data_IF_893281961318
#
_entry.id   IF_893281961318
#
_cell.length_a   1.000
_cell.length_b   1.000
_cell.length_c   1.000
_cell.angle_alpha   90.00
_cell.angle_beta   90.00
_cell.angle_gamma   90.00
#
_symmetry.space_group_name_H-M   'P 1'
#
loop_
_entity.id
_entity.type
_entity.pdbx_description
1 polymer ?
#
# COMPACT_ATOMS: atom_id res chain seq x y z
N UNK A 1 54.06 -6.16 10.09
CA UNK A 1 53.36 -7.26 9.15
C UNK A 1 52.05 -7.13 9.70
N UNK A 2 51.05 -5.84 9.62
CA UNK A 2 49.44 -6.31 10.61
C UNK A 2 48.90 -5.43 9.90
N UNK A 3 48.25 -5.51 8.50
CA UNK A 3 47.28 -4.60 7.90
C UNK A 3 46.82 -5.38 6.88
N UNK A 4 45.14 -6.21 7.30
CA UNK A 4 43.86 -6.53 6.84
C UNK A 4 43.08 -6.98 7.63
N UNK A 5 42.77 -6.25 8.27
CA UNK A 5 41.09 -6.15 8.69
C UNK A 5 40.51 -5.63 8.88
N UNK A 6 40.28 -4.88 7.34
CA UNK A 6 39.03 -3.66 6.96
C UNK A 6 38.61 -3.50 5.80
N UNK A 7 38.19 -5.13 5.18
CA UNK A 7 37.71 -4.53 4.09
C UNK A 7 36.30 -5.99 3.63
N UNK A 8 36.17 -6.08 4.60
CA UNK A 8 34.86 -7.42 4.56
C UNK A 8 33.40 -6.94 4.81
N UNK A 9 33.40 -5.35 6.03
CA UNK A 9 32.32 -4.83 6.37
C UNK A 9 31.35 -3.43 5.59
N UNK A 10 32.41 -3.31 4.36
CA UNK A 10 32.03 -2.55 3.21
C UNK A 10 30.90 -3.23 2.07
N UNK A 11 31.27 -4.35 2.31
CA UNK A 11 30.04 -5.13 1.07
C UNK A 11 28.91 -5.28 1.13
N UNK A 12 28.62 -5.23 2.36
CA UNK A 12 26.70 -5.49 2.78
C UNK A 12 26.34 -4.62 3.59
N UNK A 13 27.00 -3.06 3.28
CA UNK A 13 26.20 -2.14 3.60
C UNK A 13 25.42 -2.28 2.55
N UNK A 14 24.06 -1.78 2.68
CA UNK A 14 22.73 -1.87 2.15
C UNK A 14 23.07 -0.81 1.13
N UNK A 15 23.06 -0.24 -0.07
CA UNK A 15 23.36 1.08 -0.76
C UNK A 15 22.29 2.23 -0.43
N UNK A 16 22.95 3.25 0.61
CA UNK A 16 22.72 3.94 1.44
C UNK A 16 21.59 5.13 0.64
N UNK A 17 21.89 5.09 -0.85
CA UNK A 17 20.90 6.10 -1.79
C UNK A 17 20.04 5.17 -2.08
N UNK A 18 19.63 4.29 -2.51
CA UNK A 18 18.45 2.94 -2.75
C UNK A 18 17.16 3.24 -1.75
N UNK A 19 17.97 3.02 -0.35
CA UNK A 19 17.23 3.02 0.93
C UNK A 19 16.72 4.44 1.14
N UNK A 20 16.96 5.52 0.76
CA UNK A 20 16.51 6.68 0.91
C UNK A 20 15.65 6.76 -0.46
N UNK A 21 15.89 6.45 -1.46
CA UNK A 21 14.83 6.39 -2.57
C UNK A 21 13.51 5.91 -2.13
N UNK A 22 13.54 4.67 -1.79
CA UNK A 22 12.86 3.79 -1.41
C UNK A 22 11.89 4.29 0.06
N UNK A 23 12.31 4.78 0.86
CA UNK A 23 11.72 5.69 2.16
C UNK A 23 10.84 7.16 1.54
N UNK A 24 11.40 7.55 0.56
CA UNK A 24 10.82 8.86 -0.31
C UNK A 24 9.72 8.31 -0.95
N UNK A 25 9.61 7.34 -2.27
CA UNK A 25 8.77 7.11 -3.59
C UNK A 25 8.22 6.12 -2.57
N UNK A 26 7.97 5.21 -0.99
CA UNK A 26 7.67 4.00 -1.01
C UNK A 26 7.55 3.56 0.93
N UNK A 27 7.78 4.59 1.41
CA UNK A 27 7.59 4.59 2.86
C UNK A 27 7.21 3.26 3.69
N UNK A 28 5.82 3.03 2.99
CA UNK A 28 5.41 1.62 3.82
C UNK A 28 6.36 0.65 3.12
N UNK A 29 7.12 0.54 1.82
CA UNK A 29 7.69 -0.73 1.53
C UNK A 29 8.97 -0.60 2.29
N UNK A 30 9.47 0.07 2.46
CA UNK A 30 10.71 0.79 3.06
C UNK A 30 10.68 -0.06 4.81
N UNK A 31 9.18 0.04 5.23
CA UNK A 31 8.69 -0.09 6.40
C UNK A 31 8.79 -2.07 6.63
N UNK A 32 7.82 -2.25 5.32
CA UNK A 32 8.00 -4.08 5.40
C UNK A 32 9.08 -4.08 5.90
N UNK A 33 10.43 -3.75 4.45
CA UNK A 33 11.70 -4.00 4.62
C UNK A 33 12.08 -4.45 5.67
N UNK A 34 12.13 -3.32 6.27
CA UNK A 34 12.64 -3.05 7.71
C UNK A 34 12.16 -4.14 8.53
N UNK A 35 10.81 -4.28 8.93
CA UNK A 35 10.15 -5.28 9.65
C UNK A 35 10.56 -6.62 9.66
N UNK A 36 10.81 -7.12 8.20
CA UNK A 36 11.40 -8.13 7.66
C UNK A 36 12.62 -8.34 8.14
N UNK A 37 13.74 -7.65 7.98
CA UNK A 37 14.97 -7.68 8.34
C UNK A 37 15.32 -7.57 10.04
N UNK A 38 14.34 -7.28 11.18
CA UNK A 38 13.66 -7.07 12.31
C UNK A 38 13.66 -8.38 13.06
N UNK A 39 12.49 -8.83 12.38
CA UNK A 39 12.12 -10.56 13.01
C UNK A 39 12.45 -11.32 11.83
N UNK A 40 13.57 -10.94 10.96
CA UNK A 40 13.83 -12.52 10.44
C UNK A 40 12.85 -13.26 9.38
N UNK A 41 11.67 -12.55 9.24
CA UNK A 41 10.54 -13.59 8.53
C UNK A 41 10.44 -13.21 7.04
N UNK A 42 10.18 -14.39 6.91
CA UNK A 42 10.28 -14.34 5.50
C UNK A 42 8.76 -14.39 4.44
N UNK A 43 8.80 -13.87 3.64
CA UNK A 43 7.57 -13.83 2.74
C UNK A 43 8.01 -14.39 1.37
N UNK A 44 7.16 -14.95 0.59
CA UNK A 44 7.36 -15.66 -0.56
C UNK A 44 6.52 -14.67 -1.65
N UNK A 45 7.48 -13.03 -1.76
CA UNK A 45 7.10 -12.21 -2.64
C UNK A 45 8.27 -11.75 -2.96
N UNK A 46 8.16 -11.57 -4.66
CA UNK A 46 9.30 -10.88 -5.11
C UNK A 46 9.33 -9.50 -4.62
N UNK A 47 10.34 -8.62 -4.87
CA UNK A 47 10.23 -7.08 -4.73
C UNK A 47 9.40 -6.17 -5.30
N UNK A 48 9.59 -6.62 -6.66
CA UNK A 48 8.65 -5.95 -7.79
C UNK A 48 6.64 -5.74 -6.93
N UNK A 49 6.35 -7.11 -6.28
CA UNK A 49 5.26 -7.40 -5.93
C UNK A 49 5.34 -6.48 -4.91
N UNK A 50 6.29 -6.42 -3.81
CA UNK A 50 5.86 -6.41 -2.67
C UNK A 50 6.30 -4.57 -2.55
N UNK A 51 6.97 -4.10 -3.54
CA UNK A 51 6.57 -2.71 -3.73
C UNK A 51 5.18 -2.37 -4.43
N UNK A 52 4.24 -3.01 -5.17
CA UNK A 52 3.20 -2.66 -5.49
C UNK A 52 2.26 -2.95 -4.79
N UNK A 53 2.23 -4.20 -3.46
CA UNK A 53 1.43 -4.19 -2.68
C UNK A 53 1.55 -3.35 -1.49
N UNK A 54 2.75 -2.74 -1.28
CA UNK A 54 3.29 -1.85 -0.11
C UNK A 54 2.10 -0.31 -0.93
N UNK A 55 2.47 0.33 -1.81
CA UNK A 55 1.51 1.19 -2.19
C UNK A 55 0.29 0.83 -2.64
N UNK A 56 -0.27 0.24 -2.98
CA UNK A 56 -1.32 0.04 -2.49
C UNK A 56 -1.94 -0.48 -0.90
N UNK A 57 -1.51 -0.95 -0.50
CA UNK A 57 -1.62 -1.08 0.98
C UNK A 57 -1.43 0.26 1.23
N UNK A 58 -0.87 1.20 1.50
CA UNK A 58 -1.04 2.59 2.07
C UNK A 58 -1.89 3.61 1.13
N UNK A 59 -2.46 3.49 0.09
CA UNK A 59 -3.51 4.22 -0.76
C UNK A 59 -4.75 3.58 0.30
N UNK A 60 -5.23 2.06 0.60
CA UNK A 60 -5.94 1.85 1.32
C UNK A 60 -6.56 2.37 2.42
N UNK A 61 -5.22 1.71 3.16
CA UNK A 61 -4.66 2.99 4.79
C UNK A 61 -5.47 4.53 4.07
N UNK A 62 -5.03 4.91 3.85
CA UNK A 62 -5.18 6.16 3.43
C UNK A 62 -7.05 6.42 3.07
N UNK A 63 -7.76 5.69 2.61
CA UNK A 63 -9.33 5.66 2.21
C UNK A 63 -9.64 5.37 3.79
N UNK A 64 -9.12 4.30 4.20
CA UNK A 64 -9.90 4.13 5.90
C UNK A 64 -9.66 5.27 6.58
N UNK A 65 -8.53 5.99 6.80
CA UNK A 65 -7.87 6.95 7.50
C UNK A 65 -8.60 7.96 7.28
N UNK A 66 -9.87 8.83 7.69
CA UNK A 66 -10.71 10.18 6.97
C UNK A 66 -10.37 11.12 8.74
N UNK A 67 -10.47 9.63 10.43
CA UNK A 67 -10.12 10.83 11.24
C UNK A 67 -9.60 9.62 12.77
N UNK A 68 -9.51 8.70 12.50
CA UNK A 68 -9.52 7.90 13.58
C UNK A 68 -9.01 6.82 13.55
N UNK A 69 -8.02 6.53 12.80
CA UNK A 69 -7.10 5.35 12.70
C UNK A 69 -7.88 4.11 11.92
N UNK A 70 -7.51 3.18 11.05
CA UNK A 70 -7.81 2.13 10.43
C UNK A 70 -8.29 1.10 11.49
N UNK A 71 -9.83 0.98 11.29
CA UNK A 71 -10.85 0.16 12.23
C UNK A 71 -10.74 -1.27 12.04
N UNK A 72 -10.69 -2.67 12.96
CA UNK A 72 -10.27 -4.03 12.50
C UNK A 72 -11.29 -4.28 11.63
N UNK A 73 -12.28 -4.05 11.50
CA UNK A 73 -13.03 -4.47 9.87
C UNK A 73 -12.78 -3.77 8.97
N UNK A 74 -12.16 -2.68 8.63
CA UNK A 74 -11.48 -2.08 7.29
C UNK A 74 -10.42 -2.96 7.43
N UNK A 75 -9.43 -3.20 8.25
CA UNK A 75 -8.33 -4.43 8.53
C UNK A 75 -8.53 -5.27 7.82
N UNK A 76 -9.49 -6.05 7.89
CA UNK A 76 -10.05 -7.17 7.97
C UNK A 76 -9.87 -7.02 6.14
N UNK A 77 -11.08 -6.43 5.81
CA UNK A 77 -10.91 -5.55 4.55
C UNK A 77 -9.92 -6.12 3.15
N UNK A 78 -8.76 -4.99 4.04
CA UNK A 78 -7.00 -5.07 3.60
C UNK A 78 -6.41 -6.04 3.05
N UNK A 79 -6.68 -6.87 4.31
CA UNK A 79 -5.95 -7.76 4.42
C UNK A 79 -7.00 -9.25 3.27
N UNK A 80 -7.75 -9.05 3.34
CA UNK A 80 -8.48 -10.29 2.57
C UNK A 80 -8.83 -9.90 1.00
N UNK A 81 -8.80 -8.39 0.60
CA UNK A 81 -8.31 -7.83 -0.93
C UNK A 81 -7.02 -7.72 -1.21
N UNK A 82 -5.45 -8.07 -0.19
CA UNK A 82 -4.17 -8.44 -1.13
C UNK A 82 -4.43 -9.40 -1.09
N UNK A 83 -4.94 -10.36 -0.21
CA UNK A 83 -5.26 -11.90 -0.82
C UNK A 83 -5.81 -12.15 -2.07
N UNK A 84 -7.31 -11.87 -2.10
CA UNK A 84 -7.73 -11.87 -3.16
C UNK A 84 -7.26 -11.91 -4.67
N UNK A 85 -6.70 -10.64 -4.81
CA UNK A 85 -6.50 -9.62 -6.03
C UNK A 85 -5.01 -10.21 -5.85
N UNK A 86 -4.07 -10.26 -5.34
CA UNK A 86 -2.88 -10.51 -5.70
C UNK A 86 -2.38 -11.74 -5.31
N UNK A 87 -3.04 -13.08 -4.82
CA UNK A 87 -3.03 -14.11 -4.31
C UNK A 87 -1.52 -14.52 -3.36
N UNK A 88 -1.17 -13.29 -2.68
CA UNK A 88 -0.29 -13.37 -1.85
C UNK A 88 -0.81 -14.26 -0.14
N UNK A 89 -0.01 -14.64 0.10
CA UNK A 89 -0.44 -15.64 1.77
C UNK A 89 -0.99 -14.85 2.87
N UNK A 90 -1.49 -14.98 3.85
CA UNK A 90 -2.38 -14.60 4.91
C UNK A 90 -1.36 -13.57 5.72
N UNK A 91 -0.10 -14.46 5.93
CA UNK A 91 0.93 -13.37 6.48
C UNK A 91 1.72 -12.54 5.82
N UNK A 92 1.47 -12.61 4.43
CA UNK A 92 2.34 -11.35 3.88
C UNK A 92 1.42 -10.03 3.39
N UNK A 93 0.02 -11.14 3.91
CA UNK A 93 -1.14 -9.66 3.52
C UNK A 93 -1.14 -8.78 4.94
N UNK A 94 -1.44 -9.91 6.00
CA UNK A 94 -1.50 -9.19 7.54
C UNK A 94 0.12 -7.97 7.43
N UNK A 95 1.36 -8.49 7.53
CA UNK A 95 2.06 -7.42 7.44
C UNK A 95 2.29 -6.45 6.50
N UNK A 96 1.73 -6.84 5.29
CA UNK A 96 1.43 -5.15 4.27
C UNK A 96 0.03 -4.40 4.83
N UNK A 97 -0.82 -4.76 5.14
CA UNK A 97 -2.10 -4.18 6.08
C UNK A 97 -2.08 -3.39 7.06
N UNK A 98 -0.90 -3.87 8.37
CA UNK A 98 -0.61 -3.36 9.42
C UNK A 98 0.42 -2.80 8.99
N UNK A 99 1.36 -2.90 8.48
CA UNK A 99 2.71 -1.64 8.32
C UNK A 99 1.89 -0.71 7.72
N UNK A 100 1.61 -0.51 6.56
CA UNK A 100 0.56 0.57 6.02
C UNK A 100 -0.28 1.18 6.87
N UNK A 101 -1.04 0.82 7.53
CA UNK A 101 -1.79 1.43 8.97
C UNK A 101 -1.40 2.01 9.59
N UNK A 102 0.02 1.78 10.33
CA UNK A 102 1.29 2.00 10.64
C UNK A 102 1.80 3.40 10.36
N UNK A 103 1.91 3.38 8.86
CA UNK A 103 2.69 4.47 8.43
C UNK A 103 1.92 5.51 7.96
N UNK A 104 0.37 5.49 8.01
CA UNK A 104 -0.40 6.32 8.30
C UNK A 104 -0.09 7.82 8.74
N UNK A 105 0.44 8.73 8.16
CA UNK A 105 1.13 10.26 8.77
C UNK A 105 0.89 10.96 7.75
N UNK A 106 0.46 12.35 8.58
CA UNK A 106 0.12 13.63 7.79
C UNK A 106 1.34 14.19 6.69
N UNK A 107 2.45 13.27 6.97
CA UNK A 107 3.62 13.61 6.18
C UNK A 107 3.75 12.63 4.53
N UNK A 108 2.94 11.67 4.98
CA UNK A 108 2.60 10.76 3.83
C UNK A 108 2.36 11.81 2.95
N UNK A 109 3.37 11.42 1.79
CA UNK A 109 3.29 12.00 0.14
C UNK A 109 2.29 11.68 -0.60
N UNK A 110 0.89 11.15 -0.39
CA UNK A 110 -0.10 10.06 -1.01
C UNK A 110 -0.81 10.90 -2.86
N UNK A 111 0.00 11.60 -3.13
CA UNK A 111 -0.03 12.04 -4.70
C UNK A 111 1.39 11.23 -5.07
N UNK A 112 2.46 11.18 -4.84
CA UNK A 112 3.67 10.24 -5.13
C UNK A 112 2.89 9.09 -5.52
N UNK A 113 2.45 8.62 -3.92
CA UNK A 113 2.20 7.35 -3.76
C UNK A 113 1.34 6.73 -5.19
N UNK A 114 0.63 7.64 -5.24
CA UNK A 114 -0.75 7.70 -6.21
C UNK A 114 0.27 7.47 -8.02
N UNK A 115 1.25 8.11 -7.94
CA UNK A 115 2.08 8.00 -9.92
C UNK A 115 2.88 6.46 -9.40
N UNK A 116 3.50 6.68 -8.37
CA UNK A 116 4.13 5.02 -8.31
C UNK A 116 3.53 3.75 -8.49
N UNK A 117 2.20 3.71 -8.02
CA UNK A 117 1.29 3.04 -8.05
C UNK A 117 0.73 2.87 -9.14
N UNK A 118 0.59 3.93 -10.42
CA UNK A 118 0.36 3.94 -11.81
C UNK A 118 1.51 3.39 -12.39
N UNK A 119 2.32 3.69 -11.92
CA UNK A 119 4.31 3.51 -12.73
C UNK A 119 3.96 1.86 -12.61
N UNK A 120 2.89 0.93 -11.38
CA UNK A 120 3.87 -0.21 -11.14
C UNK A 120 1.95 -1.06 -11.41
N UNK A 121 1.52 -0.55 -12.29
CA UNK A 121 -0.20 -1.08 -12.59
C UNK A 121 -0.89 -0.83 -13.66
N UNK A 122 -1.43 -1.78 -14.99
CA UNK A 122 -1.86 -1.79 -15.53
C UNK A 122 -3.37 -0.83 -15.95
N UNK A 123 -3.80 -0.45 -16.39
CA UNK A 123 -5.20 0.09 -16.36
C UNK A 123 -6.33 -0.90 -16.03
N UNK A 124 -6.51 -1.77 -16.36
CA UNK A 124 -7.33 -2.89 -15.48
C UNK A 124 -7.08 -3.20 -14.01
N UNK A 125 -5.89 -3.14 -13.42
CA UNK A 125 -5.71 -3.80 -12.21
C UNK A 125 -5.77 -2.15 -11.36
N UNK A 126 -5.70 -1.14 -11.99
CA UNK A 126 -6.48 0.57 -11.55
C UNK A 126 -7.80 0.51 -11.30
N UNK A 127 -8.49 0.21 -12.44
CA UNK A 127 -10.11 -0.16 -12.23
C UNK A 127 -10.52 -1.22 -11.16
N UNK A 128 -9.88 -2.36 -10.68
CA UNK A 128 -10.47 -3.51 -10.04
C UNK A 128 -9.61 -2.42 -8.74
N UNK A 129 -8.83 -1.94 -8.32
CA UNK A 129 -7.94 -1.10 -7.55
C UNK A 129 -9.28 -0.42 -6.54
N UNK A 130 -9.76 0.30 -7.89
CA UNK A 130 -10.89 1.40 -7.30
C UNK A 130 -12.15 0.50 -6.55
N UNK A 131 -12.68 -0.74 -7.33
CA UNK A 131 -13.55 -1.28 -6.86
C UNK A 131 -13.18 -1.55 -4.78
N UNK A 132 -11.40 -2.21 -4.95
CA UNK A 132 -10.96 -2.38 -3.84
C UNK A 132 -10.86 -1.21 -2.66
N UNK A 133 -10.75 -0.01 -3.15
CA UNK A 133 -10.86 1.27 -2.38
C UNK A 133 -12.30 1.52 -1.43
N UNK A 134 -13.24 1.03 -2.30
CA UNK A 134 -14.69 1.28 -2.10
C UNK A 134 -14.75 0.31 -0.97
N UNK A 135 -14.71 -1.29 -1.25
CA UNK A 135 -14.97 -1.92 -0.93
C UNK A 135 -14.18 -1.99 1.28
N UNK A 136 -13.23 -1.14 0.84
CA UNK A 136 -12.19 -0.99 2.66
C UNK A 136 -13.50 0.22 2.99
N UNK A 137 -13.38 1.28 2.43
CA UNK A 137 -14.35 2.33 2.86
C UNK A 137 -15.79 2.13 3.44
N UNK A 138 -16.37 1.32 2.37
CA UNK A 138 -17.46 0.17 2.86
C UNK A 138 -17.46 -0.57 3.87
N UNK A 139 -16.42 -0.83 4.79
CA UNK A 139 -16.34 -1.69 5.72
C UNK A 139 -17.07 -1.60 7.19
N UNK A 140 -18.10 -0.89 7.17
CA UNK A 140 -18.66 -0.54 8.50
C UNK A 140 -20.35 -0.32 7.69
N UNK A 141 -20.15 -0.12 6.51
CA UNK A 141 -21.80 -0.52 6.10
C UNK A 141 -22.19 0.58 4.65
N UNK A 142 -21.49 1.78 5.53
CA UNK A 142 -21.82 2.84 4.09
C UNK A 142 -19.63 3.57 4.16
N UNK A 143 -20.45 4.71 2.56
CA UNK A 143 -19.13 5.68 2.31
C UNK A 143 -19.09 6.77 2.63
N UNK A 144 -18.35 7.40 3.03
CA UNK A 144 -18.72 8.74 3.92
C UNK A 144 -18.31 9.63 2.86
N UNK A 145 -18.77 11.14 2.90
CA UNK A 145 -18.25 12.11 1.82
C UNK A 145 -16.95 11.98 1.64
N UNK A 146 -16.26 12.32 3.15
CA UNK A 146 -14.71 12.41 3.01
C UNK A 146 -14.06 11.22 2.12
N UNK A 147 -14.34 9.97 2.39
CA UNK A 147 -13.68 8.95 1.81
C UNK A 147 -13.75 8.79 0.30
N UNK A 148 -15.32 8.93 0.11
CA UNK A 148 -15.73 8.96 -1.49
C UNK A 148 -14.51 10.38 -2.22
N UNK A 149 -14.31 11.37 -1.44
CA UNK A 149 -13.57 12.18 -2.08
C UNK A 149 -11.80 11.91 -1.71
N UNK A 150 -11.71 11.15 -1.04
CA UNK A 150 -10.55 10.61 -0.83
C UNK A 150 -9.96 9.57 -2.14
N UNK A 151 -10.92 8.68 -2.68
CA UNK A 151 -11.06 7.48 -3.53
C UNK A 151 -11.07 8.40 -5.07
N UNK A 152 -12.10 9.43 -4.82
CA UNK A 152 -11.94 10.35 -6.18
C UNK A 152 -11.08 10.89 -6.89
N UNK A 153 -9.85 11.36 -5.57
CA UNK A 153 -8.54 11.81 -5.80
C UNK A 153 -7.55 10.87 -6.43
N UNK A 154 -7.80 9.79 -5.82
CA UNK A 154 -6.76 8.17 -5.82
C UNK A 154 -7.18 8.20 -7.57
N UNK A 155 -8.62 7.89 -7.92
CA UNK A 155 -8.91 7.58 -9.06
C UNK A 155 -8.40 8.89 -10.22
N UNK A 156 -8.50 10.16 -9.75
CA UNK A 156 -8.08 11.06 -10.88
C UNK A 156 -6.45 10.87 -11.34
N UNK A 157 -5.99 10.48 -9.80
CA UNK A 157 -4.25 10.40 -10.10
C UNK A 157 -4.01 9.43 -10.70
N UNK A 158 -4.92 8.46 -10.77
CA UNK A 158 -4.73 6.56 -11.45
C UNK A 158 -5.34 6.74 -12.95
N UNK A 159 -5.88 8.27 -13.28
CA UNK A 159 -5.93 8.83 -14.80
C UNK A 159 -7.90 8.20 -15.10
N UNK A 160 -8.15 7.37 -14.34
CA UNK A 160 -9.22 6.57 -14.15
C UNK A 160 -10.56 7.52 -14.81
N UNK A 161 -11.28 7.82 -15.82
CA UNK A 161 -12.18 8.27 -16.11
C UNK A 161 -13.38 7.92 -15.35
N UNK A 162 -14.39 9.04 -15.30
CA UNK A 162 -15.42 9.29 -14.62
C UNK A 162 -16.57 7.76 -14.48
N UNK A 163 -16.89 7.20 -15.49
CA UNK A 163 -17.73 6.26 -15.50
C UNK A 163 -16.85 5.07 -14.68
N UNK A 164 -15.07 4.54 -14.62
CA UNK A 164 -14.97 3.76 -14.03
C UNK A 164 -15.27 3.91 -12.28
N UNK A 165 -14.99 5.16 -11.96
CA UNK A 165 -15.55 5.34 -10.65
C UNK A 165 -17.13 5.44 -10.14
N UNK A 166 -17.89 5.81 -11.11
CA UNK A 166 -19.16 5.46 -11.17
C UNK A 166 -19.66 3.32 -11.08
N UNK A 167 -19.07 3.34 -11.38
CA UNK A 167 -18.83 1.72 -12.11
C UNK A 167 -19.23 1.16 -10.54
N UNK A 168 -17.44 1.24 -9.82
CA UNK A 168 -16.98 0.95 -8.47
C UNK A 168 -17.90 1.26 -7.72
N UNK A 169 -18.40 2.93 -7.10
CA UNK A 169 -19.30 3.43 -6.27
C UNK A 169 -20.79 2.33 -6.24
N UNK A 170 -21.19 2.26 -7.47
CA UNK A 170 -22.57 1.52 -7.72
C UNK A 170 -22.94 0.51 -6.85
N UNK A 171 -21.82 -0.44 -6.93
CA UNK A 171 -21.67 -2.01 -6.40
C UNK A 171 -22.07 -1.62 -4.74
N UNK A 172 -21.35 -0.56 -4.00
CA UNK A 172 -21.75 0.19 -2.99
C UNK A 172 -22.51 1.15 -2.57
N UNK A 173 -23.24 1.35 -3.52
CA UNK A 173 -24.25 2.51 -3.17
C UNK A 173 -25.79 1.76 -3.07
N UNK A 174 -26.13 0.66 -2.96
CA UNK A 174 -27.18 -0.43 -2.71
C UNK A 174 -27.57 -0.33 -1.29
N UNK A 175 -29.11 0.05 -1.36
CA UNK A 175 -30.31 0.24 -0.20
C UNK A 175 -29.93 -0.77 0.92
#
# INVERSE_FOLDING_TARGET
>A
HAVHHRTAAVAQAPNREDFFEDYVKNKVYYAVRQHLQETGQQVSLSEADLRKLSLAGGLMARVAHTDQQVTPAEMQIMINALQANWGIDALSAELVAEVAAAEISRDLDYYRMTREFFNYTTEPERQQFLTVLFAVAAADGQVDAAEREGIRRIARSLQLRQSAFIHAQSQFDSD
#
